data_IF_549616169035
#
_entry.id   IF_549616169035
#
_cell.length_a   1.000
_cell.length_b   1.000
_cell.length_c   1.000
_cell.angle_alpha   90.00
_cell.angle_beta   90.00
_cell.angle_gamma   90.00
#
_symmetry.space_group_name_H-M   'P 1'
#
loop_
_entity.id
_entity.type
_entity.pdbx_description
1 polymer ?
#
# COMPACT_ATOMS: atom_id res chain seq x y z
N UNK A 1 -1.90 -4.94 14.65
CA UNK A 1 -0.54 -5.24 15.48
C UNK A 1 -0.53 -3.93 15.53
N UNK A 2 -0.37 -3.26 16.77
CA UNK A 2 0.14 -1.97 17.66
C UNK A 2 1.60 -1.54 17.35
N UNK A 3 2.34 -0.30 16.18
CA UNK A 3 3.44 -0.43 16.41
C UNK A 3 4.13 0.32 18.09
N UNK A 4 3.34 0.89 18.13
CA UNK A 4 3.30 1.97 19.55
C UNK A 4 3.63 0.78 20.71
N UNK A 5 3.69 -0.40 20.48
CA UNK A 5 3.67 -1.40 21.57
C UNK A 5 4.73 -1.80 21.30
N UNK A 6 4.81 -2.66 20.47
CA UNK A 6 6.47 -3.36 19.47
C UNK A 6 7.11 -2.45 20.07
N UNK A 7 7.29 -0.50 20.01
CA UNK A 7 8.33 0.42 20.17
C UNK A 7 8.75 0.15 21.06
N UNK A 8 7.92 -0.27 22.23
CA UNK A 8 8.55 -0.09 24.11
C UNK A 8 8.66 -1.54 24.11
N UNK A 9 8.76 -2.56 23.44
CA UNK A 9 9.50 -3.79 23.43
C UNK A 9 10.88 -3.54 23.69
N UNK A 10 11.52 -4.59 24.00
CA UNK A 10 12.78 -5.05 23.75
C UNK A 10 13.37 -5.93 22.43
N UNK A 11 14.30 -5.63 21.62
CA UNK A 11 14.75 -6.13 20.06
C UNK A 11 14.64 -7.66 20.50
N UNK A 12 15.00 -8.55 21.68
CA UNK A 12 14.78 -9.72 22.38
C UNK A 12 13.35 -10.48 21.90
N UNK A 13 12.40 -9.58 22.57
CA UNK A 13 10.70 -9.79 22.59
C UNK A 13 10.12 -9.47 20.73
N UNK A 14 10.64 -8.43 19.85
CA UNK A 14 9.94 -8.05 18.96
C UNK A 14 10.70 -9.32 17.95
N UNK A 15 12.18 -10.12 18.31
CA UNK A 15 12.51 -11.47 17.79
C UNK A 15 11.59 -12.62 18.14
N UNK A 16 11.45 -12.67 19.44
CA UNK A 16 10.32 -13.98 19.62
C UNK A 16 9.19 -13.72 18.91
N UNK A 17 8.79 -12.43 18.72
CA UNK A 17 7.27 -12.61 17.90
C UNK A 17 7.54 -12.50 16.47
N UNK A 18 8.32 -11.93 16.04
CA UNK A 18 8.57 -12.27 14.60
C UNK A 18 9.19 -13.65 14.08
N UNK A 19 9.52 -14.63 14.93
CA UNK A 19 10.00 -15.90 15.23
C UNK A 19 8.46 -16.66 14.93
N UNK A 20 7.93 -16.35 16.33
CA UNK A 20 6.38 -16.54 16.23
C UNK A 20 5.32 -16.83 15.08
N UNK A 21 5.85 -15.85 14.83
CA UNK A 21 5.21 -15.22 13.20
C UNK A 21 6.17 -15.86 11.91
N UNK A 22 6.51 -17.10 11.98
CA UNK A 22 7.62 -17.57 11.23
C UNK A 22 8.19 -16.74 10.05
N UNK A 23 8.82 -15.38 10.99
CA UNK A 23 9.79 -14.60 9.94
C UNK A 23 11.48 -15.05 10.62
N UNK A 24 11.59 -14.98 9.13
CA UNK A 24 13.71 -15.64 9.40
C UNK A 24 14.72 -14.31 8.60
N UNK A 25 15.65 -14.06 9.05
CA UNK A 25 16.28 -13.10 8.99
C UNK A 25 16.45 -12.02 9.51
N UNK A 26 15.52 -11.48 10.60
CA UNK A 26 15.54 -10.92 11.48
C UNK A 26 16.76 -10.42 11.77
N UNK A 27 17.80 -11.05 12.21
CA UNK A 27 19.33 -10.88 13.14
C UNK A 27 19.76 -10.17 12.56
N UNK A 28 19.91 -9.53 11.34
CA UNK A 28 20.72 -8.52 10.78
C UNK A 28 20.02 -7.39 10.51
N UNK A 29 18.57 -7.13 11.60
CA UNK A 29 17.58 -6.19 11.10
C UNK A 29 17.85 -5.33 12.06
N UNK A 30 17.39 -3.61 12.05
CA UNK A 30 17.44 -3.10 13.10
C UNK A 30 16.37 -2.70 14.15
N UNK A 31 16.23 -2.11 15.33
CA UNK A 31 14.60 -2.29 15.55
C UNK A 31 13.71 -1.64 15.20
N UNK A 32 13.57 -0.90 14.57
CA UNK A 32 13.01 -0.39 13.93
C UNK A 32 12.73 -0.71 12.65
N UNK A 33 13.39 -1.48 12.15
CA UNK A 33 13.12 -2.01 10.70
C UNK A 33 12.36 -3.64 11.21
N UNK A 34 12.55 -4.20 12.47
CA UNK A 34 11.89 -4.94 12.98
C UNK A 34 10.49 -5.23 13.54
N UNK A 35 10.27 -3.86 13.79
CA UNK A 35 8.68 -3.53 14.09
C UNK A 35 8.25 -3.13 12.79
N UNK A 36 8.95 -2.47 12.12
CA UNK A 36 7.75 -2.50 10.72
C UNK A 36 7.83 -3.99 9.84
N UNK A 37 8.65 -4.58 9.67
CA UNK A 37 8.79 -6.35 9.67
C UNK A 37 7.36 -7.04 10.27
N UNK A 38 7.23 -6.81 11.59
CA UNK A 38 6.12 -7.11 12.50
C UNK A 38 4.63 -6.59 12.07
N UNK A 39 5.09 -5.18 12.02
CA UNK A 39 3.71 -4.67 11.77
C UNK A 39 2.68 -5.18 10.56
N UNK A 40 3.84 -5.07 9.60
CA UNK A 40 3.59 -5.79 8.02
C UNK A 40 2.68 -6.65 7.69
N UNK A 41 3.70 -8.02 8.45
CA UNK A 41 3.08 -9.62 8.02
C UNK A 41 1.69 -9.45 9.35
N UNK A 42 1.79 -8.66 10.58
CA UNK A 42 0.64 -9.29 10.92
C UNK A 42 -0.88 -8.07 10.66
N UNK A 43 -0.35 -7.20 9.97
CA UNK A 43 -1.84 -6.49 8.87
C UNK A 43 -1.57 -7.66 8.00
N UNK A 44 -1.06 -8.22 6.83
CA UNK A 44 -1.20 -8.84 5.94
C UNK A 44 -2.07 -9.74 6.37
N UNK A 45 -1.85 -10.78 7.55
CA UNK A 45 -2.66 -11.91 8.05
C UNK A 45 -4.10 -11.33 8.63
N UNK A 46 -4.77 -10.25 8.29
CA UNK A 46 -6.29 -9.79 8.74
C UNK A 46 -6.45 -9.80 6.96
N UNK A 47 -6.02 -10.00 6.12
CA UNK A 47 -6.44 -9.19 4.30
C UNK A 47 -6.07 -10.61 3.64
N UNK A 48 -6.72 -11.62 4.13
CA UNK A 48 -6.67 -12.72 2.87
C UNK A 48 -8.17 -12.60 2.48
N UNK A 49 -8.41 -10.73 1.95
CA UNK A 49 -9.65 -11.01 0.62
C UNK A 49 -9.36 -9.66 0.37
N UNK A 50 -7.86 -9.02 0.12
CA UNK A 50 -8.36 -8.08 -1.12
C UNK A 50 -7.21 -8.27 -2.55
N UNK A 51 -7.37 -8.98 -3.33
CA UNK A 51 -6.54 -8.61 -4.81
C UNK A 51 -5.26 -7.57 -4.36
N UNK A 52 -4.29 -7.90 -5.17
CA UNK A 52 -3.18 -7.73 -5.92
C UNK A 52 -3.85 -6.89 -6.77
N UNK A 53 -2.97 -5.57 -7.07
CA UNK A 53 -2.41 -5.23 -8.28
C UNK A 53 -3.05 -3.48 -9.18
N UNK A 54 -2.18 -2.71 -8.73
CA UNK A 54 -2.26 -1.62 -10.02
C UNK A 54 -2.31 -0.22 -8.84
N UNK A 55 -1.11 0.10 -9.03
CA UNK A 55 -0.90 1.07 -9.67
C UNK A 55 -1.71 2.61 -9.90
N UNK A 56 -1.44 3.56 -9.61
CA UNK A 56 -0.54 4.48 -9.34
C UNK A 56 0.00 5.43 -10.32
N UNK A 57 -0.57 6.57 -10.25
CA UNK A 57 -0.52 7.59 -11.19
C UNK A 57 -2.02 8.18 -11.74
N UNK A 58 -2.62 8.95 -11.71
CA UNK A 58 -2.78 10.48 -11.43
C UNK A 58 -2.30 11.01 -13.23
N UNK A 59 -2.63 11.92 -13.41
CA UNK A 59 -1.99 12.83 -14.58
C UNK A 59 -3.06 12.68 -15.73
N UNK A 60 -3.98 14.16 -16.09
CA UNK A 60 -3.88 14.73 -16.99
C UNK A 60 -5.10 14.17 -18.71
N UNK A 61 -5.97 15.14 -18.28
CA UNK A 61 -6.59 15.72 -19.80
C UNK A 61 -6.21 14.95 -20.91
N UNK A 62 -7.32 14.94 -21.41
CA UNK A 62 -7.12 15.13 -23.33
C UNK A 62 -8.47 15.31 -23.61
N UNK A 63 -9.01 16.17 -24.43
CA UNK A 63 -9.99 16.79 -24.63
C UNK A 63 -10.41 16.58 -26.51
N UNK A 64 -11.57 16.86 -26.77
CA UNK A 64 -11.65 17.31 -28.01
C UNK A 64 -11.97 16.40 -28.88
N UNK A 65 -13.28 15.44 -28.92
CA UNK A 65 -13.49 15.36 -30.54
C UNK A 65 -14.91 16.10 -30.65
N UNK A 66 -14.27 16.93 -31.61
CA UNK A 66 -15.63 18.12 -32.69
C UNK A 66 -16.01 16.75 -33.46
N UNK A 67 -17.39 17.36 -33.59
CA UNK A 67 -18.19 16.48 -34.72
C UNK A 67 -19.06 17.56 -35.10
N UNK A 68 -18.88 18.55 -36.41
CA UNK A 68 -19.22 19.01 -36.91
C UNK A 68 -20.95 18.15 -37.33
N UNK A 69 -22.30 19.13 -37.25
CA UNK A 69 -23.11 18.83 -37.77
C UNK A 69 -23.71 20.39 -38.53
N UNK A 70 -23.59 20.62 -39.37
CA UNK A 70 -23.97 21.53 -40.86
C UNK A 70 -25.30 21.95 -40.66
N UNK A 71 -26.39 22.73 -40.31
CA UNK A 71 -28.08 23.65 -40.92
C UNK A 71 -27.61 24.79 -39.90
N UNK A 72 -28.10 26.20 -40.82
CA UNK A 72 -29.01 26.65 -41.23
C UNK A 72 -28.36 27.59 -42.24
N UNK A 73 -28.37 27.75 -43.58
CA UNK A 73 -28.28 29.22 -44.52
C UNK A 73 -29.93 29.23 -44.47
N UNK A 74 -30.15 30.44 -44.10
CA UNK A 74 -31.21 31.23 -44.34
C UNK A 74 -31.28 32.45 -44.56
N UNK A 75 -32.29 33.45 -45.00
CA UNK A 75 -32.14 34.47 -46.27
C UNK A 75 -32.14 35.68 -45.56
N UNK A 76 -32.25 36.72 -45.88
CA UNK A 76 -32.66 38.05 -45.86
C UNK A 76 -32.18 39.29 -45.72
#
# INVERSE_FOLDING_TARGET
MDRTLLEKKSVAELREIASALGMRGLQRLKKAELVDRIVSSAGEAKEEEVSANGHGGADAEVADEGGADAEVADEG
#
